data_IF_178395939867
#
_entry.id   IF_178395939867
#
_cell.length_a   1.000
_cell.length_b   1.000
_cell.length_c   1.000
_cell.angle_alpha   90.00
_cell.angle_beta   90.00
_cell.angle_gamma   90.00
#
_symmetry.space_group_name_H-M   'P 1'
#
loop_
_entity.id
_entity.type
_entity.pdbx_description
1 polymer ?
#
# COMPACT_ATOMS: atom_id res chain seq x y z
N UNK A 1 8.26 10.99 -18.21
CA UNK A 1 7.69 9.53 -17.95
C UNK A 1 6.45 9.67 -17.47
N UNK A 2 5.39 8.76 -17.86
CA UNK A 2 4.01 8.66 -17.57
C UNK A 2 3.76 9.26 -16.46
N UNK A 3 2.74 9.72 -16.28
CA UNK A 3 1.76 10.32 -15.34
C UNK A 3 0.64 9.33 -14.54
N UNK A 4 0.58 9.34 -13.50
CA UNK A 4 -0.32 8.35 -12.79
C UNK A 4 -1.15 8.65 -12.03
N UNK A 5 -2.63 8.66 -11.37
CA UNK A 5 -3.18 9.35 -10.68
C UNK A 5 -3.46 8.56 -9.70
N UNK A 6 -3.79 8.45 -8.38
CA UNK A 6 -4.16 7.62 -7.02
C UNK A 6 -5.69 7.68 -6.43
N UNK A 7 -6.49 7.46 -7.11
CA UNK A 7 -7.73 7.88 -7.13
C UNK A 7 -8.46 6.76 -5.56
N UNK A 8 -8.86 7.18 -4.69
CA UNK A 8 -9.69 6.96 -3.57
C UNK A 8 -10.98 6.42 -4.12
N UNK A 9 -11.63 5.16 -4.06
CA UNK A 9 -12.87 5.07 -4.19
C UNK A 9 -13.35 4.36 -3.21
N UNK A 10 -14.65 5.11 -2.69
CA UNK A 10 -15.46 4.06 -1.26
C UNK A 10 -17.27 4.48 -1.81
N UNK A 11 -18.33 3.66 -0.53
CA UNK A 11 -19.01 3.95 -0.94
C UNK A 11 -19.75 5.62 -0.89
N UNK A 12 -18.78 6.75 -0.48
CA UNK A 12 -19.26 7.56 -0.48
C UNK A 12 -19.08 8.73 -1.79
N UNK A 13 -18.14 8.00 -2.62
CA UNK A 13 -17.77 8.32 -4.07
C UNK A 13 -16.55 7.96 -4.26
N UNK A 14 -15.64 9.09 -5.18
CA UNK A 14 -14.73 9.09 -5.46
C UNK A 14 -13.62 10.56 -4.79
N UNK A 15 -12.18 10.94 -3.98
CA UNK A 15 -11.65 11.56 -4.27
C UNK A 15 -10.87 11.46 -4.44
N UNK A 16 -10.37 11.89 -5.79
CA UNK A 16 -9.11 12.14 -6.91
C UNK A 16 -8.56 13.07 -6.34
N UNK A 17 -7.57 12.11 -7.06
CA UNK A 17 -5.84 12.80 -7.34
C UNK A 17 -6.01 13.74 -8.28
N UNK A 18 -5.92 14.97 -8.49
CA UNK A 18 -5.49 15.71 -9.70
C UNK A 18 -3.99 15.91 -9.88
N UNK A 19 -3.18 15.66 -9.01
CA UNK A 19 -2.10 16.26 -9.10
C UNK A 19 -1.21 14.68 -9.81
N UNK A 20 -1.75 13.88 -9.28
CA UNK A 20 -0.60 12.29 -9.89
C UNK A 20 0.51 12.39 -9.97
N UNK A 21 1.59 11.17 -10.28
CA UNK A 21 2.84 11.16 -9.77
C UNK A 21 3.28 10.46 -11.39
N UNK A 22 4.28 11.32 -11.79
CA UNK A 22 4.96 10.68 -12.70
C UNK A 22 5.71 9.77 -12.56
N UNK A 23 5.75 8.57 -12.90
CA UNK A 23 6.42 7.25 -12.44
C UNK A 23 6.99 6.70 -13.63
N UNK A 24 8.00 5.52 -13.89
CA UNK A 24 8.59 5.31 -14.86
C UNK A 24 8.13 3.85 -15.41
N UNK A 25 7.13 2.92 -14.69
CA UNK A 25 6.07 2.47 -15.18
C UNK A 25 5.01 1.67 -14.18
N UNK A 26 4.72 1.03 -14.95
CA UNK A 26 2.75 0.51 -13.64
C UNK A 26 2.95 -0.08 -12.41
N UNK A 27 4.80 -0.90 -12.43
CA UNK A 27 5.00 -2.08 -11.32
C UNK A 27 5.51 -0.55 -10.64
N UNK A 28 6.08 0.65 -10.89
CA UNK A 28 6.16 1.95 -9.89
C UNK A 28 5.32 2.06 -9.66
N UNK A 29 3.59 2.94 -10.15
CA UNK A 29 2.72 2.79 -9.78
C UNK A 29 1.78 2.12 -8.84
N UNK A 30 1.76 0.89 -8.69
CA UNK A 30 2.02 -0.35 -7.71
C UNK A 30 2.54 -0.05 -6.43
N UNK A 31 3.37 -0.12 -6.52
CA UNK A 31 4.13 0.50 -5.46
C UNK A 31 4.19 1.58 -4.65
N UNK A 32 4.20 2.67 -5.13
CA UNK A 32 3.40 4.06 -4.88
C UNK A 32 1.94 3.71 -3.71
N UNK A 33 1.12 3.32 -4.64
CA UNK A 33 -0.35 3.00 -4.47
C UNK A 33 -0.24 2.22 -3.51
N UNK A 34 0.08 0.80 -3.46
CA UNK A 34 0.72 0.26 -1.83
C UNK A 34 1.40 0.73 -0.74
N UNK A 35 2.33 1.85 -1.23
CA UNK A 35 2.64 2.51 -0.06
C UNK A 35 1.53 3.56 0.69
N UNK A 36 0.88 3.46 -0.62
CA UNK A 36 -0.47 4.90 -0.11
C UNK A 36 -1.46 4.06 0.71
N UNK A 37 -1.73 3.00 0.04
CA UNK A 37 -2.56 1.91 1.14
C UNK A 37 -2.22 1.85 2.40
N UNK A 38 -0.86 1.34 3.08
CA UNK A 38 -0.05 1.54 4.28
C UNK A 38 -0.56 2.72 4.55
N UNK A 39 0.05 3.76 4.01
CA UNK A 39 -0.96 5.24 5.00
C UNK A 39 -2.25 4.95 5.36
N UNK A 40 -3.49 5.02 4.86
CA UNK A 40 -4.50 5.06 4.70
C UNK A 40 -5.35 3.57 5.34
N UNK A 41 -4.56 2.58 6.02
CA UNK A 41 -5.02 1.63 6.43
C UNK A 41 -5.16 2.26 7.94
N UNK A 42 -4.44 2.61 8.34
CA UNK A 42 -4.47 3.50 9.90
C UNK A 42 -6.00 3.98 10.27
N UNK A 43 -6.64 5.40 8.76
CA UNK A 43 -7.86 5.48 8.48
C UNK A 43 -8.48 5.02 8.58
N UNK A 44 -8.46 3.56 8.09
CA UNK A 44 -9.78 3.03 7.63
C UNK A 44 -10.18 1.93 8.42
N UNK A 45 -9.05 1.02 9.32
CA UNK A 45 -8.94 0.19 10.59
C UNK A 45 -10.19 0.57 11.21
N UNK A 46 -10.78 1.93 11.67
CA UNK A 46 -11.72 2.12 11.87
C UNK A 46 -13.27 2.03 11.55
N UNK A 47 -13.27 1.67 10.01
CA UNK A 47 -14.65 1.60 8.91
C UNK A 47 -14.49 0.26 9.54
N UNK A 48 -16.58 0.48 9.45
CA UNK A 48 -17.01 -1.15 9.43
C UNK A 48 -16.78 -1.65 8.30
N UNK A 49 -16.55 -3.20 8.52
CA UNK A 49 -16.52 -4.25 7.97
C UNK A 49 -17.12 -4.07 6.43
N UNK A 50 -17.94 -4.13 6.93
CA UNK A 50 -19.30 -4.19 5.22
C UNK A 50 -19.35 -2.80 4.34
N UNK A 51 -18.14 -1.83 4.79
CA UNK A 51 -17.68 -0.11 4.07
C UNK A 51 -16.31 -0.40 3.57
N UNK A 52 -15.92 -1.37 4.73
CA UNK A 52 -13.99 -1.61 3.57
C UNK A 52 -13.94 -2.17 2.02
N UNK A 53 -15.19 -3.52 1.83
CA UNK A 53 -15.57 -3.46 0.86
C UNK A 53 -15.56 -2.94 -0.31
N UNK A 54 -15.87 -1.64 0.16
CA UNK A 54 -16.74 -0.32 -1.15
C UNK A 54 -15.01 0.59 -1.02
N UNK A 55 -13.76 0.46 -0.24
CA UNK A 55 -13.35 1.07 -0.43
C UNK A 55 -11.81 0.59 -1.38
N UNK A 56 -11.18 1.53 -2.20
CA UNK A 56 -10.51 0.70 -3.25
C UNK A 56 -9.72 1.55 -3.76
N UNK A 57 -8.01 1.98 -4.06
CA UNK A 57 -7.12 2.76 -4.51
C UNK A 57 -7.06 2.46 -6.08
N UNK A 58 -7.82 3.17 -6.93
CA UNK A 58 -7.51 3.19 -8.29
C UNK A 58 -6.41 3.99 -9.40
N UNK A 59 -5.67 3.09 -9.38
CA UNK A 59 -4.21 4.15 -10.50
C UNK A 59 -5.05 4.11 -12.03
N UNK A 60 -5.18 5.54 -12.18
CA UNK A 60 -5.56 5.96 -13.29
C UNK A 60 -4.57 6.39 -14.65
N UNK A 61 -4.45 6.37 -15.81
CA UNK A 61 -3.37 6.91 -16.73
C UNK A 61 -3.82 8.46 -17.39
N UNK A 62 -2.98 9.28 -17.80
CA UNK A 62 -2.74 10.11 -18.14
C UNK A 62 -4.27 10.25 -19.35
N UNK A 63 -4.84 9.76 -19.86
CA UNK A 63 -6.03 9.22 -20.76
C UNK A 63 -7.46 9.37 -19.39
N UNK A 64 -7.43 9.53 -18.02
CA UNK A 64 -8.01 8.97 -17.45
C UNK A 64 -9.02 8.14 -17.18
N UNK A 65 -8.33 6.46 -17.85
CA UNK A 65 -8.95 5.22 -17.78
C UNK A 65 -8.01 4.93 -16.17
N UNK A 66 -8.84 3.92 -15.63
CA UNK A 66 -8.42 3.10 -14.50
C UNK A 66 -8.10 2.22 -15.32
N UNK A 67 -6.42 1.89 -15.16
CA UNK A 67 -5.70 0.89 -15.72
C UNK A 67 -5.14 -0.17 -14.38
N UNK A 68 -5.69 -0.04 -13.01
CA UNK A 68 -5.59 -0.87 -12.13
C UNK A 68 -6.70 -0.36 -10.68
N UNK A 69 -7.32 -1.78 -10.13
CA UNK A 69 -7.63 -1.19 -9.07
C UNK A 69 -7.18 -2.36 -8.14
N UNK A 70 -7.12 -1.31 -6.52
CA UNK A 70 -6.09 -1.94 -5.45
C UNK A 70 -7.75 -2.36 -4.10
N UNK A 71 -8.72 -3.52 -4.34
CA UNK A 71 -9.43 -3.59 -3.18
C UNK A 71 -8.64 -3.18 -1.65
N UNK A 72 -9.63 -2.81 -0.81
CA UNK A 72 -8.75 -2.82 0.38
C UNK A 72 -8.63 -4.55 0.99
N UNK A 73 -8.94 -5.33 1.02
CA UNK A 73 -8.62 -6.74 1.38
C UNK A 73 -7.20 -6.96 0.50
N UNK A 74 -6.93 -6.55 -0.55
CA UNK A 74 -5.63 -6.80 -0.95
C UNK A 74 -4.46 -5.91 -0.62
N UNK A 75 -5.43 -4.71 -0.10
CA UNK A 75 -4.54 -3.23 0.97
C UNK A 75 -3.90 -4.33 2.17
N UNK A 76 -4.86 -4.14 2.98
CA UNK A 76 -4.53 -5.43 4.03
C UNK A 76 -3.53 -6.71 4.21
N UNK A 77 -3.98 -7.32 3.23
CA UNK A 77 -2.61 -8.20 2.82
C UNK A 77 -1.65 -7.89 2.53
N UNK A 78 -1.18 -7.13 2.16
CA UNK A 78 0.20 -5.83 1.39
C UNK A 78 1.29 -5.72 2.58
N UNK A 79 0.18 -4.93 3.70
CA UNK A 79 0.80 -3.92 4.93
C UNK A 79 1.03 -4.78 6.17
N UNK A 80 0.22 -5.94 5.65
CA UNK A 80 0.54 -7.49 6.65
C UNK A 80 1.47 -7.81 6.34
N UNK A 81 1.90 -8.22 4.86
CA UNK A 81 3.41 -8.62 4.56
C UNK A 81 4.64 -8.01 5.14
N UNK A 82 4.71 -6.34 4.62
CA UNK A 82 5.46 -5.54 5.49
C UNK A 82 6.14 -5.65 6.26
N UNK A 83 5.12 -5.32 7.42
CA UNK A 83 4.90 -5.48 8.46
C UNK A 83 5.99 -6.89 9.04
N UNK A 84 5.53 -7.90 8.29
CA UNK A 84 6.27 -9.40 8.93
C UNK A 84 7.92 -9.18 8.25
N UNK A 85 7.71 -8.85 7.42
CA UNK A 85 9.18 -8.53 6.24
C UNK A 85 10.40 -7.49 7.45
N UNK A 86 9.53 -6.07 8.19
CA UNK A 86 10.20 -5.17 8.48
C UNK A 86 10.72 -6.25 10.17
N UNK A 87 9.79 -6.87 10.59
CA UNK A 87 10.24 -7.77 11.77
C UNK A 87 10.94 -8.65 11.85
N UNK A 88 10.93 -9.63 10.51
CA UNK A 88 11.84 -10.31 10.62
C UNK A 88 13.32 -9.79 10.06
N UNK A 89 13.57 -8.94 9.53
CA UNK A 89 14.73 -8.47 9.33
C UNK A 89 15.80 -7.71 10.28
N UNK A 90 14.53 -6.96 11.18
CA UNK A 90 15.44 -6.10 12.59
C UNK A 90 15.64 -7.42 13.56
N UNK A 91 14.59 -8.25 13.66
CA UNK A 91 15.43 -9.70 14.16
C UNK A 91 16.31 -10.44 13.61
N UNK A 92 16.66 -10.49 12.44
CA UNK A 92 17.92 -10.89 12.17
C UNK A 92 19.14 -10.11 11.99
N UNK A 93 18.51 -8.79 12.04
CA UNK A 93 20.10 -7.62 12.31
C UNK A 93 20.52 -7.61 14.01
N UNK A 94 19.32 -7.60 14.75
CA UNK A 94 19.57 -7.67 16.15
C UNK A 94 20.76 -8.91 17.07
N UNK A 95 20.05 -10.33 16.01
CA UNK A 95 20.71 -11.40 15.98
C UNK A 95 21.79 -11.73 15.80
N UNK A 96 22.57 -10.51 14.40
CA UNK A 96 23.76 -10.69 14.16
C UNK A 96 24.47 -9.80 15.45
N UNK A 97 24.05 -8.53 15.94
CA UNK A 97 24.70 -8.19 16.63
C UNK A 97 25.16 -8.70 17.98
N UNK A 98 24.53 -9.64 18.35
CA UNK A 98 24.43 -10.39 19.62
C UNK A 98 25.11 -11.96 19.54
N UNK A 99 26.34 -11.43 19.18
CA UNK A 99 27.55 -12.41 19.40
C UNK A 99 27.94 -12.12 20.75
N UNK A 100 27.59 -13.01 21.62
CA UNK A 100 27.88 -13.48 22.73
C UNK A 100 26.96 -14.81 23.40
N UNK A 101 28.03 -15.52 23.28
CA UNK A 101 28.49 -16.73 24.61
C UNK A 101 26.95 -18.13 24.13
N UNK A 102 27.34 -19.08 23.03
CA UNK A 102 27.45 -20.33 23.21
C UNK A 102 28.75 -21.07 22.74
N UNK A 103 29.79 -20.96 24.17
CA UNK A 103 30.54 -21.68 24.18
C UNK A 103 30.60 -22.54 25.34
N UNK A 104 30.91 -23.99 25.61
CA UNK A 104 30.32 -24.31 26.42
C UNK A 104 29.44 -25.42 26.95
#
# INVERSE_FOLDING_TARGET
MPRYFFDVRSRFGRDEDLEGSELPSMDAALDEALAMAGRLHDLWSGVPPESQKDIAIEIVDEAGLTVMTLPFWQIERAGRLERFHKTRLEWLYHSKESGEAASA
#
